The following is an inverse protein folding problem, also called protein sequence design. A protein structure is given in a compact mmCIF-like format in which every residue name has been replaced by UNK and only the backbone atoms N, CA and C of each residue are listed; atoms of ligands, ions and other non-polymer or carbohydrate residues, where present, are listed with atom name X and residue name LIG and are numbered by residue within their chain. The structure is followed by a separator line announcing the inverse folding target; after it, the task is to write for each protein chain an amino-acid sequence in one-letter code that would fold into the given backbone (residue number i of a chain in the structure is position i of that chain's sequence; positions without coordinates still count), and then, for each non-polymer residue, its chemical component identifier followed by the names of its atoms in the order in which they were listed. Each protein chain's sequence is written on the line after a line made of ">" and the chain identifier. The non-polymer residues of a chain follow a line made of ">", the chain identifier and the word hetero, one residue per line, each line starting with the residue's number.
data_IF_179037090289
#
_entry.id   IF_179037090289
#
_cell.length_a   1.000
_cell.length_b   1.000
_cell.length_c   1.000
_cell.angle_alpha   90.00
_cell.angle_beta   90.00
_cell.angle_gamma   90.00
#
_symmetry.space_group_name_H-M   'P 1'
#
loop_
_entity.id
_entity.type
_entity.pdbx_description
1 polymer ?
#
# COMPACT_ATOMS: atom_id res chain seq x y z
N UNK A 1 4.92 -0.11 21.47
CA UNK A 1 4.14 0.56 20.08
C UNK A 1 3.20 0.36 20.22
N UNK A 2 2.43 1.44 20.32
CA UNK A 2 1.19 1.16 19.92
C UNK A 2 0.61 1.00 18.35
N UNK A 3 -0.04 -0.06 18.01
CA UNK A 3 -0.85 -0.32 16.78
C UNK A 3 -1.16 0.64 16.06
N UNK A 4 -0.24 1.23 14.85
CA UNK A 4 -1.59 2.32 14.23
C UNK A 4 -2.99 1.71 13.54
N UNK A 5 -4.30 2.07 13.88
CA UNK A 5 -5.18 1.32 13.34
C UNK A 5 -5.02 1.55 11.85
N UNK A 6 -5.33 1.05 10.76
CA UNK A 6 -4.98 1.17 9.58
C UNK A 6 -6.97 1.14 8.86
N UNK A 7 -7.86 0.70 9.88
CA UNK A 7 -9.37 0.81 9.63
C UNK A 7 -9.50 1.76 8.29
N UNK A 8 -8.90 2.73 8.86
CA UNK A 8 -9.10 4.48 8.03
C UNK A 8 -8.99 4.31 6.39
N UNK A 9 -7.55 4.03 6.42
CA UNK A 9 -7.04 3.96 5.31
C UNK A 9 -8.03 3.01 4.79
N UNK A 10 -7.80 1.73 5.44
CA UNK A 10 -8.60 0.58 4.71
C UNK A 10 -9.71 0.58 3.95
N UNK A 11 -11.00 1.44 5.10
CA UNK A 11 -12.12 2.22 4.52
C UNK A 11 -11.92 3.09 2.78
N UNK A 12 -10.75 3.20 2.53
CA UNK A 12 -10.87 3.79 1.25
C UNK A 12 -10.22 2.95 -0.10
N UNK A 13 -9.98 2.03 0.49
CA UNK A 13 -9.10 0.67 -0.41
C UNK A 13 -10.27 0.58 -2.08
N UNK A 14 -11.38 0.68 -1.36
CA UNK A 14 -12.63 0.52 -2.58
C UNK A 14 -12.57 1.51 -3.64
N UNK A 15 -12.38 2.66 -3.15
CA UNK A 15 -12.26 4.06 -4.01
C UNK A 15 -10.76 4.36 -4.67
N UNK A 16 -10.16 3.81 -3.91
CA UNK A 16 -8.51 3.42 -4.39
C UNK A 16 -8.49 2.89 -5.65
N UNK A 17 -8.96 1.94 -5.53
CA UNK A 17 -9.16 0.20 -6.27
C UNK A 17 -9.98 0.45 -7.87
N UNK A 18 -11.36 1.32 -7.40
CA UNK A 18 -11.94 1.68 -8.29
C UNK A 18 -11.33 2.35 -9.58
N UNK A 19 -10.35 3.51 -9.12
CA UNK A 19 -9.47 4.56 -9.98
C UNK A 19 -8.30 3.71 -10.56
N UNK A 20 -8.18 2.62 -10.39
CA UNK A 20 -6.52 2.09 -10.91
C UNK A 20 -6.81 1.78 -12.00
N UNK A 21 -6.19 1.11 -12.99
CA UNK A 21 -6.17 0.41 -14.32
C UNK A 21 -5.81 -1.05 -13.71
N UNK A 22 -6.04 -1.96 -14.94
CA UNK A 22 -6.73 -3.35 -14.53
C UNK A 22 -5.75 -3.64 -15.60
N UNK A 23 -4.71 -4.25 -15.25
CA UNK A 23 -4.50 -4.57 -13.65
C UNK A 23 -3.64 -3.43 -13.09
N UNK A 24 -3.21 -3.57 -11.78
CA UNK A 24 -2.42 -2.80 -11.61
C UNK A 24 -1.66 -2.74 -10.62
N UNK A 25 -0.12 -2.45 -10.34
CA UNK A 25 0.41 -2.74 -9.41
C UNK A 25 0.30 -2.19 -7.96
N UNK A 26 1.28 -2.67 -7.38
CA UNK A 26 1.36 -2.56 -5.67
C UNK A 26 1.57 -1.15 -5.06
N UNK A 27 2.55 -0.34 -6.36
CA UNK A 27 2.85 1.09 -6.42
C UNK A 27 2.56 2.13 -6.58
N UNK A 28 1.62 1.42 -7.39
CA UNK A 28 0.44 2.69 -8.29
C UNK A 28 -0.75 2.80 -7.49
N UNK A 29 -0.69 1.91 -6.70
CA UNK A 29 -1.93 1.78 -5.65
C UNK A 29 -1.51 2.84 -4.21
N UNK A 30 -0.42 2.57 -3.58
CA UNK A 30 0.05 3.14 -2.88
C UNK A 30 0.30 4.80 -2.72
N UNK A 31 0.77 4.81 -4.73
CA UNK A 31 0.97 6.75 -4.36
C UNK A 31 -0.46 7.01 -5.01
N UNK A 32 -1.35 6.34 -5.30
CA UNK A 32 -2.96 6.36 -5.50
C UNK A 32 -3.38 7.25 -4.23
N UNK A 33 -3.10 5.99 -3.13
CA UNK A 33 -3.67 6.23 -2.12
C UNK A 33 -3.10 7.43 -1.03
N UNK A 34 -1.97 7.36 -1.28
CA UNK A 34 -0.99 8.42 -0.20
C UNK A 34 -1.18 10.05 -0.81
N UNK A 35 -1.74 10.33 -2.06
CA UNK A 35 -2.06 11.20 -2.45
C UNK A 35 -3.23 12.14 -2.62
N UNK A 36 -4.20 10.92 -2.51
CA UNK A 36 -5.14 11.07 -2.14
C UNK A 36 -5.96 11.50 -0.60
N UNK A 37 -5.17 11.07 -0.24
CA UNK A 37 -5.49 10.61 1.32
C UNK A 37 -4.76 10.82 2.31
N UNK A 38 -3.53 12.14 2.02
CA UNK A 38 -2.48 12.78 2.61
C UNK A 38 -2.24 12.53 4.37
N UNK A 39 -3.49 12.89 4.82
CA UNK A 39 -3.21 13.33 5.87
C UNK A 39 -3.17 11.82 6.97
N UNK A 40 -4.44 10.69 6.33
CA UNK A 40 -4.15 9.37 6.87
C UNK A 40 -2.99 8.95 6.70
N UNK A 41 -2.44 9.02 5.54
CA UNK A 41 -1.22 8.55 5.00
C UNK A 41 -0.14 8.95 6.19
N UNK A 42 0.19 10.24 6.15
CA UNK A 42 1.34 11.49 7.14
C UNK A 42 1.26 10.59 8.69
N UNK A 43 -0.36 10.52 9.09
CA UNK A 43 -0.72 10.12 10.52
C UNK A 43 0.02 8.20 10.67
N UNK A 44 -0.45 7.46 9.15
CA UNK A 44 0.71 6.34 9.68
C UNK A 44 2.15 6.30 9.63
N UNK A 45 2.71 6.94 9.10
CA UNK A 45 4.09 7.27 9.16
C UNK A 45 4.64 7.68 10.03
N UNK A 46 3.86 8.60 10.54
CA UNK A 46 4.08 9.02 12.22
C UNK A 46 4.53 7.90 13.27
N UNK A 47 2.93 6.85 12.93
CA UNK A 47 2.84 6.02 13.86
C UNK A 47 4.32 5.19 14.18
N UNK A 48 4.65 5.05 12.59
CA UNK A 48 6.02 4.78 12.17
C UNK A 48 7.18 4.53 12.52
N UNK A 49 7.08 6.16 12.66
CA UNK A 49 8.38 7.17 12.85
C UNK A 49 9.79 6.15 13.26
N UNK A 50 9.61 5.76 13.94
CA UNK A 50 10.80 4.54 14.81
C UNK A 50 10.82 2.84 14.35
N UNK A 51 10.23 2.74 13.30
CA UNK A 51 10.03 1.22 12.58
C UNK A 51 11.62 1.24 12.29
N UNK A 52 12.27 0.03 12.29
CA UNK A 52 13.62 -0.10 11.81
C UNK A 52 13.67 -1.56 11.34
N UNK A 53 14.73 -1.53 10.24
CA UNK A 53 14.92 -2.73 9.53
C UNK A 53 16.35 -2.40 9.59
N UNK A 54 16.97 -3.59 10.76
CA UNK A 54 18.78 -3.81 10.73
C UNK A 54 19.26 -2.51 11.26
N UNK A 55 18.82 -1.63 12.31
CA UNK A 55 18.96 -0.58 13.02
C UNK A 55 18.64 0.70 12.17
N UNK A 56 18.46 0.58 10.52
CA UNK A 56 17.98 1.38 10.16
C UNK A 56 16.69 2.47 9.89
N UNK A 57 16.33 3.58 10.37
CA UNK A 57 14.67 3.92 10.23
C UNK A 57 13.91 3.58 8.94
N UNK A 58 12.99 2.83 8.85
CA UNK A 58 12.46 2.50 7.57
C UNK A 58 11.13 2.37 7.84
N UNK A 59 10.53 4.02 7.96
CA UNK A 59 8.81 4.07 8.18
C UNK A 59 7.97 3.79 6.93
N UNK A 60 8.44 4.27 6.12
CA UNK A 60 8.02 3.92 4.56
C UNK A 60 8.17 2.76 4.30
N UNK A 61 8.55 1.42 4.35
CA UNK A 61 8.60 0.54 4.00
C UNK A 61 7.58 -0.57 5.52
N UNK A 62 7.55 0.39 6.36
CA UNK A 62 6.79 -0.62 7.54
C UNK A 62 5.33 -0.47 7.17
N UNK A 63 4.88 1.15 6.62
CA UNK A 63 3.80 1.56 6.57
C UNK A 63 3.12 0.97 5.14
N UNK A 64 4.47 1.08 4.04
CA UNK A 64 3.62 0.21 2.91
C UNK A 64 3.32 -1.13 2.80
N UNK A 65 4.19 -1.21 3.61
CA UNK A 65 4.27 -3.43 3.67
C UNK A 65 2.60 -3.54 4.71
N UNK A 66 2.43 -2.65 5.67
CA UNK A 66 1.42 -2.44 6.60
C UNK A 66 -0.23 -3.06 5.60
N UNK A 67 0.36 -1.60 4.50
CA UNK A 67 -1.28 -1.16 4.06
C UNK A 67 -1.30 -2.53 3.02
N UNK A 68 -0.14 -3.14 2.34
CA UNK A 68 -0.17 -4.25 1.04
C UNK A 68 -0.68 -5.41 1.45
N UNK A 69 -0.53 -5.95 3.16
CA UNK A 69 -1.13 -6.81 3.76
C UNK A 69 -2.57 -6.79 3.89
N UNK A 70 -2.94 -5.66 3.93
CA UNK A 70 -4.28 -5.33 4.65
C UNK A 70 -5.04 -5.23 3.18
N UNK A 71 -4.25 -5.09 1.99
CA UNK A 71 -5.09 -5.22 0.45
C UNK A 71 -5.40 -6.73 0.30
N UNK A 72 -4.15 -7.31 0.45
CA UNK A 72 -4.34 -8.63 0.20
C UNK A 72 -5.28 -9.59 0.73
N UNK A 73 -5.75 -8.94 1.85
CA UNK A 73 -6.79 -9.77 2.67
C UNK A 73 -8.43 -9.28 2.30
N UNK A 74 -8.16 -8.10 1.35
CA UNK A 74 -9.60 -7.95 0.34
C UNK A 74 -9.90 -8.55 -1.00
N UNK A 75 -10.34 -9.64 -0.54
CA UNK A 75 -10.24 -10.41 -1.95
C UNK A 75 -11.91 -10.61 -2.46
N UNK A 76 -12.45 -9.55 -1.96
CA UNK A 76 -13.85 -8.71 -2.95
C UNK A 76 -13.47 -7.78 -3.69
N UNK A 77 -12.20 -7.04 -3.31
CA UNK A 77 -11.68 -6.10 -3.80
C UNK A 77 -10.85 -6.63 -5.31
N UNK A 78 -9.56 -6.78 -4.76
CA UNK A 78 -8.67 -7.63 -5.63
C UNK A 78 -8.01 -9.15 -6.02
N UNK A 79 -7.49 -9.28 -6.87
CA UNK A 79 -6.74 -10.57 -6.58
C UNK A 79 -5.15 -10.90 -6.92
N UNK A 80 -4.37 -11.10 -6.62
CA UNK A 80 -3.20 -11.30 -6.63
C UNK A 80 -2.61 -11.72 -8.15
N UNK A 81 -2.11 -11.44 -9.16
CA UNK A 81 -1.24 -12.25 -10.04
C UNK A 81 0.12 -12.59 -10.23
N UNK A 82 0.77 -11.67 -9.94
CA UNK A 82 2.26 -12.13 -9.31
C UNK A 82 2.10 -11.01 -8.21
N UNK A 83 3.69 -11.61 -7.40
CA UNK A 83 4.58 -10.57 -6.35
C UNK A 83 5.76 -9.89 -6.54
N UNK A 84 6.26 -10.24 -8.02
CA UNK A 84 7.39 -10.22 -8.18
C UNK A 84 7.52 -9.30 -10.11
N UNK A 85 6.52 -8.49 -10.17
CA UNK A 85 6.67 -7.27 -10.85
C UNK A 85 7.44 -6.07 -11.09
N UNK A 86 8.40 -6.13 -11.58
CA UNK A 86 9.30 -5.00 -11.75
C UNK A 86 8.18 -3.64 -11.82
N UNK A 87 8.93 -2.88 -11.25
CA UNK A 87 7.88 -1.66 -11.12
C UNK A 87 8.95 -0.24 -10.66
N UNK A 88 8.70 0.89 -10.51
CA UNK A 88 9.37 1.82 -9.64
C UNK A 88 8.24 2.22 -8.62
N UNK A 89 9.18 1.84 -7.38
CA UNK A 89 8.40 2.46 -6.08
C UNK A 89 7.83 4.05 -6.46
N UNK A 90 6.86 4.25 -5.46
CA UNK A 90 6.45 5.80 -5.16
C UNK A 90 7.63 6.52 -5.08
N UNK A 91 8.91 6.47 -5.24
CA UNK A 91 10.00 7.52 -4.98
C UNK A 91 10.95 7.34 -6.15
N UNK A 92 10.24 6.29 -7.11
CA UNK A 92 11.09 5.98 -8.68
C UNK A 92 12.48 5.31 -8.84
N UNK A 93 12.53 4.43 -7.66
CA UNK A 93 13.72 3.72 -7.57
C UNK A 93 12.85 2.29 -8.07
N UNK A 94 13.83 1.56 -8.70
CA UNK A 94 13.70 0.03 -9.28
C UNK A 94 12.78 -0.72 -8.07
N UNK A 95 12.33 -1.53 -8.44
CA UNK A 95 11.93 -2.60 -7.41
C UNK A 95 11.29 -3.75 -7.87
N UNK A 96 10.55 -4.27 -6.93
CA UNK A 96 10.09 -5.47 -7.74
C UNK A 96 8.13 -5.20 -6.39
N UNK A 97 7.12 -5.96 -7.31
CA UNK A 97 6.09 -5.52 -6.14
C UNK A 97 5.04 -6.54 -6.45
N UNK A 98 3.71 -6.59 -5.84
CA UNK A 98 2.35 -7.16 -6.74
C UNK A 98 1.93 -6.90 -7.32
N UNK A 99 1.36 -7.66 -8.41
CA UNK A 99 0.57 -7.18 -9.43
C UNK A 99 -0.68 -7.45 -9.25
N UNK A 100 -1.75 -7.25 -9.49
CA UNK A 100 -3.06 -7.16 -9.10
C UNK A 100 -3.98 -7.09 -10.07
N UNK A 101 -5.36 -7.87 -9.77
CA UNK A 101 -6.39 -7.78 -10.98
C UNK A 101 -7.65 -6.92 -10.20
N UNK A 102 -8.86 -6.33 -10.20
CA UNK A 102 -9.81 -6.18 -9.98
C UNK A 102 -10.40 -7.09 -10.29
N UNK A 103 -11.21 -7.15 -9.25
CA UNK A 103 -12.38 -8.32 -8.78
C UNK A 103 -14.00 -7.59 -9.05
N UNK A 104 -14.76 -7.88 -10.08
CA UNK A 104 -15.41 -7.70 -10.38
C UNK A 104 -16.62 -8.03 -9.86
N UNK A 105 -17.88 -7.04 -9.43
CA UNK A 105 -18.92 -7.88 -8.80
C UNK A 105 -20.07 -7.53 -9.54
#
# INVERSE_FOLDING_TARGET
>A
MAAYDFSVLESKFSEIVNQMPDPFDSHEFLLALAQKYQTEYVSALYAYKDYSNKGNPTPFQGVHKAIIQKLATRKDLVALIRDDKPSKDIFGNSNQCGEWKKVQK
#
